data_IF_018924216765
#
_entry.id   IF_018924216765
#
_cell.length_a   1.000
_cell.length_b   1.000
_cell.length_c   1.000
_cell.angle_alpha   90.00
_cell.angle_beta   90.00
_cell.angle_gamma   90.00
#
_symmetry.space_group_name_H-M   'P 1'
#
loop_
_entity.id
_entity.type
_entity.pdbx_description
1 polymer ?
#
# COMPACT_ATOMS: atom_id res chain seq x y z
N UNK A 1 7.52 10.11 94.25
CA UNK A 1 7.53 9.36 95.71
C UNK A 1 5.91 8.91 95.43
N UNK A 2 5.15 7.79 94.74
CA UNK A 2 5.60 6.90 94.46
C UNK A 2 4.65 6.51 92.85
N UNK A 3 4.93 5.75 91.79
CA UNK A 3 5.15 4.50 91.10
C UNK A 3 4.22 3.68 91.86
N UNK A 4 3.18 2.42 91.13
CA UNK A 4 3.70 1.77 89.80
C UNK A 4 2.20 1.83 89.18
N UNK A 5 1.71 1.44 87.85
CA UNK A 5 1.99 0.88 86.93
C UNK A 5 1.27 -0.63 87.09
N UNK A 6 0.35 -0.96 86.34
CA UNK A 6 0.33 -1.45 84.99
C UNK A 6 -0.95 -2.41 84.82
N UNK A 7 -1.54 -2.28 83.13
CA UNK A 7 -2.27 -3.07 82.33
C UNK A 7 -3.23 -3.54 82.16
N UNK A 8 -3.84 -3.22 80.83
CA UNK A 8 -4.88 -4.21 79.65
C UNK A 8 -6.39 -4.79 80.35
N UNK A 9 -7.14 -4.01 79.95
CA UNK A 9 -7.86 -4.24 78.49
C UNK A 9 -8.96 -3.60 77.70
N UNK A 10 -8.71 -3.79 76.60
CA UNK A 10 -9.97 -2.99 76.08
C UNK A 10 -10.87 -3.79 76.18
N UNK A 11 -12.06 -2.74 75.76
CA UNK A 11 -13.29 -2.59 74.86
C UNK A 11 -13.89 -1.33 74.51
N UNK A 12 -13.90 -1.12 73.46
CA UNK A 12 -14.57 -0.04 72.22
C UNK A 12 -15.87 -0.11 72.14
N UNK A 13 -16.73 0.52 72.71
CA UNK A 13 -17.82 0.51 72.47
C UNK A 13 -18.43 1.25 71.06
N UNK A 14 -19.16 0.34 70.30
CA UNK A 14 -19.64 0.46 69.19
C UNK A 14 -20.91 1.40 68.65
N UNK A 15 -20.52 2.12 67.30
CA UNK A 15 -21.92 2.88 67.51
C UNK A 15 -22.39 2.12 66.18
N UNK A 16 -23.74 1.96 66.10
CA UNK A 16 -24.21 1.24 65.07
C UNK A 16 -24.92 2.35 63.99
N UNK A 17 -23.95 2.35 62.91
CA UNK A 17 -24.52 3.08 61.85
C UNK A 17 -25.66 2.18 60.64
N UNK A 18 -26.71 2.77 60.21
CA UNK A 18 -27.40 1.73 59.61
C UNK A 18 -27.23 2.19 58.15
N UNK A 19 -26.44 0.98 57.28
CA UNK A 19 -26.54 0.73 55.91
C UNK A 19 -27.48 1.05 55.34
N UNK A 20 -28.36 2.17 54.42
CA UNK A 20 -29.09 1.85 53.76
C UNK A 20 -28.31 0.76 52.38
N UNK A 21 -29.17 -0.09 51.80
CA UNK A 21 -28.74 -1.09 50.23
C UNK A 21 -28.80 0.28 49.37
N UNK A 22 -28.42 0.42 49.08
CA UNK A 22 -28.02 1.37 47.32
C UNK A 22 -28.76 0.58 46.15
N UNK A 23 -29.58 0.17 46.15
CA UNK A 23 -30.53 -0.40 44.60
C UNK A 23 -29.52 -0.04 43.47
N UNK A 24 -28.58 -1.14 43.07
CA UNK A 24 -28.10 -1.02 41.66
C UNK A 24 -28.79 -1.00 40.80
N UNK A 25 -29.88 -0.33 39.81
CA UNK A 25 -30.32 -0.37 39.07
C UNK A 25 -29.93 -0.42 37.40
N UNK A 26 -30.17 -1.23 37.24
CA UNK A 26 -30.03 -2.44 36.61
C UNK A 26 -29.07 -1.35 34.75
N UNK A 27 -27.59 -1.89 34.31
CA UNK A 27 -26.98 -1.72 33.63
C UNK A 27 -27.06 -3.25 32.92
N UNK A 28 -27.37 -2.88 31.26
CA UNK A 28 -27.40 -3.09 30.53
C UNK A 28 -27.57 -4.82 29.30
N UNK A 29 -27.96 -4.64 28.70
CA UNK A 29 -28.09 -5.39 26.97
C UNK A 29 -27.04 -4.19 26.15
N UNK A 30 -27.27 -3.23 26.64
CA UNK A 30 -26.30 -2.43 25.98
C UNK A 30 -24.74 -2.84 26.13
N UNK A 31 -24.56 -3.32 27.65
CA UNK A 31 -23.09 -3.42 27.54
C UNK A 31 -22.51 -4.82 26.97
N UNK A 32 -23.64 -5.85 27.05
CA UNK A 32 -23.43 -7.37 26.78
C UNK A 32 -23.46 -7.17 25.29
N UNK A 33 -23.80 -6.71 24.44
CA UNK A 33 -23.72 -5.99 23.00
C UNK A 33 -22.65 -5.48 22.82
N UNK A 34 -21.90 -4.31 23.49
CA UNK A 34 -20.51 -3.57 23.18
C UNK A 34 -19.44 -4.52 24.20
N UNK A 35 -19.37 -5.59 24.95
CA UNK A 35 -18.83 -6.38 25.07
C UNK A 35 -18.56 -7.43 23.90
N UNK A 36 -19.45 -8.26 23.67
CA UNK A 36 -19.69 -9.07 22.31
C UNK A 36 -18.71 -8.51 20.88
N UNK A 37 -18.87 -7.01 21.13
CA UNK A 37 -18.94 -6.58 19.92
C UNK A 37 -17.37 -6.47 19.83
N UNK A 38 -17.01 -5.76 21.22
CA UNK A 38 -15.27 -5.84 22.02
C UNK A 38 -14.38 -6.58 21.80
N UNK A 39 -15.08 -8.12 22.15
CA UNK A 39 -14.28 -9.16 21.61
C UNK A 39 -13.92 -9.99 19.92
N UNK A 40 -15.44 -9.92 19.46
CA UNK A 40 -15.69 -9.97 18.30
C UNK A 40 -14.11 -9.40 17.20
N UNK A 41 -14.49 -7.63 17.43
CA UNK A 41 -13.82 -6.89 16.67
C UNK A 41 -12.29 -7.03 17.53
N UNK A 42 -11.99 -7.48 18.76
CA UNK A 42 -10.50 -7.86 18.85
C UNK A 42 -9.89 -9.33 18.06
N UNK A 43 -10.64 -10.07 17.88
CA UNK A 43 -10.65 -11.39 17.29
C UNK A 43 -10.20 -11.32 16.09
N UNK A 44 -11.27 -10.41 15.31
CA UNK A 44 -10.70 -10.17 13.84
C UNK A 44 -9.80 -9.54 13.51
N UNK A 45 -9.38 -8.27 14.20
CA UNK A 45 -8.28 -7.77 14.19
C UNK A 45 -6.74 -8.58 14.98
N UNK A 46 -7.16 -9.41 15.24
CA UNK A 46 -5.93 -10.55 15.86
C UNK A 46 -5.62 -11.15 14.28
N UNK A 47 -4.32 -11.46 14.39
CA UNK A 47 -3.45 -12.26 13.11
C UNK A 47 -4.33 -13.47 12.82
N UNK A 48 -4.69 -14.37 13.84
CA UNK A 48 -5.72 -15.57 13.46
C UNK A 48 -6.97 -15.09 13.08
N UNK A 49 -7.33 -14.10 13.02
CA UNK A 49 -8.66 -13.47 12.42
C UNK A 49 -8.63 -12.96 11.30
N UNK A 50 -7.45 -12.26 10.91
CA UNK A 50 -7.62 -11.84 9.81
C UNK A 50 -7.20 -12.98 8.96
N UNK A 51 -6.34 -13.94 9.20
CA UNK A 51 -6.03 -15.10 8.17
C UNK A 51 -7.13 -15.66 8.20
N UNK A 52 -8.43 -15.79 8.96
CA UNK A 52 -9.24 -16.46 9.03
C UNK A 52 -10.19 -16.13 8.17
N UNK A 53 -10.61 -14.37 7.63
CA UNK A 53 -11.21 -13.40 7.10
C UNK A 53 -10.53 -13.40 5.67
N UNK A 54 -9.65 -13.45 5.30
CA UNK A 54 -8.51 -13.75 3.98
C UNK A 54 -9.25 -15.24 3.83
N UNK A 55 -9.15 -15.98 4.36
CA UNK A 55 -9.78 -17.49 3.49
C UNK A 55 -10.90 -17.50 3.10
N UNK A 56 -11.86 -17.10 4.58
CA UNK A 56 -13.23 -16.58 4.03
C UNK A 56 -13.59 -16.16 3.13
N UNK A 57 -12.61 -15.14 2.65
CA UNK A 57 -13.60 -14.28 1.84
C UNK A 57 -12.87 -14.80 0.08
N UNK A 58 -11.89 -15.69 0.22
CA UNK A 58 -11.16 -16.56 -1.02
C UNK A 58 -12.26 -17.71 -1.35
N UNK A 59 -12.72 -18.01 -0.45
CA UNK A 59 -13.82 -19.53 -0.20
C UNK A 59 -15.08 -18.80 -1.02
N UNK A 60 -15.38 -17.98 -0.87
CA UNK A 60 -16.80 -17.25 -1.34
C UNK A 60 -16.24 -16.62 -2.92
N UNK A 61 -15.16 -16.38 -3.16
CA UNK A 61 -14.75 -15.94 -4.93
C UNK A 61 -14.63 -17.01 -4.99
N UNK A 62 -14.18 -18.10 -4.66
CA UNK A 62 -14.28 -19.76 -5.19
C UNK A 62 -15.91 -19.77 -6.01
N UNK A 63 -16.99 -19.89 -4.81
CA UNK A 63 -18.25 -20.04 -5.36
C UNK A 63 -18.74 -19.00 -6.79
N UNK A 64 -18.18 -17.88 -6.18
CA UNK A 64 -19.17 -16.90 -7.10
C UNK A 64 -18.17 -17.03 -8.25
N UNK A 65 -16.59 -17.13 -8.83
CA UNK A 65 -16.20 -17.41 -9.65
C UNK A 65 -17.00 -18.70 -10.52
N UNK A 66 -16.60 -19.71 -9.97
CA UNK A 66 -17.13 -21.00 -10.09
C UNK A 66 -18.84 -21.02 -11.09
N UNK A 67 -19.74 -20.50 -10.08
CA UNK A 67 -21.35 -19.79 -10.45
C UNK A 67 -21.54 -19.02 -11.63
N UNK A 68 -20.34 -18.19 -11.73
CA UNK A 68 -20.31 -17.17 -12.87
C UNK A 68 -19.68 -17.87 -14.25
N UNK A 69 -18.27 -18.42 -14.32
CA UNK A 69 -17.78 -19.00 -15.36
C UNK A 69 -17.86 -20.41 -16.04
N UNK A 70 -18.71 -21.04 -14.60
CA UNK A 70 -18.23 -22.88 -15.23
C UNK A 70 -19.19 -22.80 -16.11
N UNK A 71 -20.68 -22.24 -16.41
CA UNK A 71 -21.86 -22.54 -17.37
C UNK A 71 -21.30 -22.16 -18.51
N UNK A 72 -20.81 -21.18 -18.86
CA UNK A 72 -19.68 -20.73 -19.78
C UNK A 72 -18.93 -21.37 -20.77
N UNK A 73 -18.12 -21.51 -19.85
CA UNK A 73 -16.62 -22.74 -20.07
C UNK A 73 -17.04 -23.94 -21.15
N UNK A 74 -18.60 -24.83 -20.23
CA UNK A 74 -18.88 -26.01 -20.42
C UNK A 74 -19.25 -25.61 -21.77
N UNK A 75 -20.43 -24.92 -22.00
CA UNK A 75 -21.22 -24.18 -23.70
C UNK A 75 -19.99 -24.11 -24.65
N UNK A 76 -18.47 -23.01 -24.39
CA UNK A 76 -17.43 -22.98 -25.33
C UNK A 76 -16.80 -24.51 -25.53
N UNK A 77 -16.98 -24.95 -24.40
CA UNK A 77 -16.28 -26.54 -24.72
C UNK A 77 -17.38 -27.22 -25.75
N UNK A 78 -18.34 -27.09 -25.59
CA UNK A 78 -19.27 -27.79 -26.47
C UNK A 78 -19.24 -27.84 -27.84
N UNK A 79 -19.48 -26.19 -28.00
CA UNK A 79 -19.49 -25.09 -29.25
C UNK A 79 -18.36 -25.55 -29.99
N UNK A 80 -16.75 -25.78 -29.47
CA UNK A 80 -15.96 -26.04 -30.13
C UNK A 80 -15.35 -28.03 -30.72
N UNK A 81 -16.19 -28.68 -29.62
CA UNK A 81 -16.55 -30.18 -29.65
C UNK A 81 -17.54 -30.30 -31.54
N UNK A 82 -18.71 -29.77 -31.58
CA UNK A 82 -19.21 -29.76 -32.20
C UNK A 82 -18.73 -28.85 -33.77
N UNK A 83 -18.08 -28.06 -33.73
CA UNK A 83 -17.29 -27.13 -34.86
C UNK A 83 -16.38 -28.03 -34.92
N UNK A 84 -15.47 -29.05 -34.59
CA UNK A 84 -14.54 -30.16 -34.73
C UNK A 84 -15.33 -30.94 -35.32
N UNK A 85 -16.23 -31.63 -35.31
CA UNK A 85 -17.26 -32.40 -35.98
C UNK A 85 -17.90 -32.05 -37.18
N UNK A 86 -18.34 -30.78 -37.27
CA UNK A 86 -18.83 -30.46 -38.31
C UNK A 86 -17.88 -30.11 -39.42
N UNK A 87 -16.40 -29.77 -39.01
CA UNK A 87 -15.44 -29.82 -40.09
C UNK A 87 -14.79 -31.41 -40.39
N UNK A 88 -14.81 -32.02 -39.29
CA UNK A 88 -14.70 -33.58 -40.26
C UNK A 88 -15.78 -33.85 -41.23
N UNK A 89 -16.82 -33.79 -40.84
CA UNK A 89 -17.96 -33.85 -41.43
C UNK A 89 -17.75 -33.38 -42.95
N UNK A 90 -17.73 -31.72 -43.05
CA UNK A 90 -17.51 -30.82 -44.22
C UNK A 90 -16.26 -31.97 -45.36
N UNK A 91 -14.76 -32.26 -44.14
CA UNK A 91 -14.21 -33.00 -44.95
C UNK A 91 -14.57 -34.25 -45.43
N UNK A 92 -15.66 -34.59 -45.03
CA UNK A 92 -15.82 -36.26 -45.24
C UNK A 92 -16.75 -35.76 -47.17
N UNK A 93 -17.73 -34.46 -46.81
CA UNK A 93 -18.54 -34.52 -47.89
C UNK A 93 -17.47 -33.69 -49.39
N UNK A 94 -16.27 -33.02 -48.81
CA UNK A 94 -15.45 -33.40 -49.98
C UNK A 94 -14.79 -34.43 -50.19
N UNK A 95 -14.69 -35.66 -49.76
CA UNK A 95 -13.80 -36.67 -49.85
C UNK A 95 -14.91 -37.56 -50.76
N UNK A 96 -16.00 -37.53 -50.14
CA UNK A 96 -17.14 -38.32 -50.70
C UNK A 96 -17.31 -38.27 -52.30
N UNK A 97 -17.09 -36.62 -52.51
CA UNK A 97 -17.62 -36.17 -53.88
C UNK A 97 -16.31 -36.44 -54.78
N UNK A 98 -15.39 -37.44 -54.29
CA UNK A 98 -14.21 -37.64 -54.99
C UNK A 98 -13.87 -39.11 -55.14
N UNK A 99 -15.06 -39.85 -54.80
CA UNK A 99 -14.83 -41.00 -54.92
C UNK A 99 -14.28 -42.63 -53.99
N UNK A 100 -14.87 -42.95 -53.53
CA UNK A 100 -14.66 -44.14 -52.60
C UNK A 100 -13.55 -43.99 -51.86
N UNK A 101 -14.37 -44.14 -50.36
CA UNK A 101 -14.02 -43.94 -49.42
C UNK A 101 -14.94 -44.93 -48.04
N UNK A 102 -14.12 -45.38 -47.37
CA UNK A 102 -15.09 -46.18 -46.00
C UNK A 102 -15.70 -45.12 -45.14
N UNK A 103 -16.57 -44.76 -44.83
CA UNK A 103 -17.06 -43.81 -44.10
C UNK A 103 -16.40 -43.69 -42.87
N UNK A 104 -16.68 -44.55 -42.17
CA UNK A 104 -16.70 -44.81 -40.43
C UNK A 104 -15.33 -44.50 -40.07
N UNK A 105 -14.26 -45.69 -40.89
CA UNK A 105 -12.72 -45.57 -41.08
C UNK A 105 -12.17 -44.30 -41.38
N UNK A 106 -12.58 -44.26 -42.30
CA UNK A 106 -12.14 -42.06 -42.71
C UNK A 106 -12.39 -41.42 -41.66
N UNK A 107 -13.38 -41.02 -41.33
CA UNK A 107 -14.07 -40.57 -40.01
C UNK A 107 -13.55 -40.49 -38.72
N UNK A 108 -12.70 -41.90 -38.42
CA UNK A 108 -11.82 -41.89 -37.65
C UNK A 108 -10.44 -41.64 -37.50
N UNK A 109 -9.98 -41.96 -38.64
CA UNK A 109 -8.89 -41.54 -39.03
C UNK A 109 -8.31 -39.95 -39.20
N UNK A 110 -9.42 -39.01 -39.99
CA UNK A 110 -9.17 -38.39 -39.94
C UNK A 110 -9.75 -37.19 -38.57
N UNK A 111 -10.76 -37.94 -37.63
CA UNK A 111 -10.45 -37.40 -36.23
C UNK A 111 -9.17 -37.41 -35.38
N UNK A 112 -8.41 -38.45 -35.91
CA UNK A 112 -7.17 -39.29 -35.40
C UNK A 112 -6.00 -37.54 -35.72
N UNK A 113 -6.42 -37.18 -37.07
CA UNK A 113 -5.36 -36.59 -37.45
C UNK A 113 -5.64 -35.51 -37.17
N UNK A 114 -6.81 -34.77 -36.91
CA UNK A 114 -6.97 -33.48 -36.77
C UNK A 114 -6.76 -33.26 -34.92
N UNK A 115 -6.90 -34.57 -33.82
CA UNK A 115 -6.35 -34.39 -32.88
C UNK A 115 -5.24 -34.54 -32.77
N UNK A 116 -4.42 -35.21 -33.74
CA UNK A 116 -3.01 -35.16 -33.77
C UNK A 116 -2.13 -33.59 -33.59
N UNK A 117 -2.60 -33.47 -35.17
CA UNK A 117 -1.99 -31.70 -35.69
C UNK A 117 -3.16 -30.69 -34.42
N UNK A 118 -3.93 -30.96 -33.71
CA UNK A 118 -4.36 -30.03 -32.59
C UNK A 118 -3.69 -30.49 -31.07
N UNK A 119 -2.69 -31.63 -31.20
CA UNK A 119 -1.86 -31.66 -29.97
C UNK A 119 -0.40 -30.90 -30.08
N UNK A 120 0.18 -31.07 -31.82
CA UNK A 120 1.09 -30.42 -32.03
C UNK A 120 1.09 -29.02 -31.96
N UNK A 121 -0.19 -28.71 -32.58
CA UNK A 121 -0.13 -27.13 -32.38
C UNK A 121 -0.32 -26.58 -30.59
N UNK A 122 -1.17 -27.33 -29.86
CA UNK A 122 -0.92 -26.85 -28.54
C UNK A 122 0.02 -27.49 -27.86
N UNK A 123 1.17 -27.71 -28.16
CA UNK A 123 2.31 -28.08 -28.47
C UNK A 123 3.35 -27.21 -28.53
N UNK A 124 3.30 -26.53 -29.94
CA UNK A 124 3.94 -25.41 -30.17
C UNK A 124 3.34 -23.88 -29.56
N UNK A 125 2.03 -23.74 -29.52
CA UNK A 125 1.75 -22.68 -28.73
C UNK A 125 2.57 -22.84 -27.13
N UNK A 126 2.57 -23.77 -26.24
CA UNK A 126 3.14 -23.91 -25.25
C UNK A 126 4.85 -23.40 -25.41
N UNK A 127 5.49 -23.69 -26.49
CA UNK A 127 6.50 -23.31 -26.76
C UNK A 127 7.02 -21.89 -27.20
N UNK A 128 5.70 -21.17 -27.34
CA UNK A 128 5.83 -19.92 -28.03
C UNK A 128 5.40 -19.33 -29.21
N UNK A 129 4.91 -20.27 -29.96
CA UNK A 129 3.87 -20.24 -31.14
C UNK A 129 2.63 -19.18 -30.83
N UNK A 130 2.79 -18.13 -31.92
CA UNK A 130 2.01 -17.12 -31.75
C UNK A 130 0.74 -17.24 -32.53
N UNK A 131 0.73 -17.71 -33.47
CA UNK A 131 0.28 -17.89 -34.61
C UNK A 131 -0.07 -17.00 -35.52
N UNK A 132 1.73 -16.09 -35.93
CA UNK A 132 1.10 -15.28 -36.84
C UNK A 132 2.29 -15.73 -37.58
N UNK A 133 1.94 -16.18 -38.77
CA UNK A 133 2.56 -16.76 -39.99
C UNK A 133 3.69 -15.46 -40.42
N UNK A 134 4.67 -15.53 -40.31
CA UNK A 134 5.98 -14.27 -40.36
C UNK A 134 5.96 -12.66 -40.31
N UNK A 135 6.75 -12.09 -39.85
CA UNK A 135 6.54 -10.18 -39.93
C UNK A 135 6.81 -9.73 -38.56
N UNK A 136 5.64 -10.30 -37.74
CA UNK A 136 5.44 -9.35 -36.74
C UNK A 136 6.32 -10.38 -35.30
N UNK A 137 7.01 -9.69 -34.73
CA UNK A 137 8.17 -9.90 -33.83
C UNK A 137 7.59 -9.50 -32.28
N UNK A 138 7.19 -10.40 -32.02
CA UNK A 138 6.78 -9.63 -29.81
C UNK A 138 7.89 -8.77 -29.47
N UNK A 139 9.14 -9.63 -29.91
CA UNK A 139 10.12 -8.77 -28.92
C UNK A 139 10.56 -7.39 -29.74
N UNK A 140 10.11 -7.15 -30.35
CA UNK A 140 10.59 -5.44 -30.76
C UNK A 140 11.09 -4.35 -29.52
N UNK A 141 11.68 -3.40 -29.60
CA UNK A 141 12.41 -2.47 -28.25
C UNK A 141 10.95 -2.26 -27.60
N UNK A 142 10.07 -1.59 -28.52
CA UNK A 142 8.69 -1.36 -27.26
C UNK A 142 8.25 -2.59 -26.58
N UNK A 143 7.72 -3.66 -27.29
CA UNK A 143 7.36 -4.40 -26.53
C UNK A 143 8.08 -4.90 -25.36
N UNK A 144 9.65 -5.47 -25.50
CA UNK A 144 10.76 -5.51 -24.58
C UNK A 144 10.82 -4.64 -23.38
N UNK A 145 10.56 -3.34 -23.96
CA UNK A 145 10.49 -1.99 -22.51
C UNK A 145 9.20 -2.47 -22.38
N UNK A 146 8.04 -2.50 -22.66
CA UNK A 146 6.60 -2.67 -22.01
C UNK A 146 7.37 -4.16 -20.90
N UNK A 147 7.94 -5.17 -21.55
CA UNK A 147 7.80 -6.44 -20.92
C UNK A 147 8.68 -5.97 -19.59
N UNK A 148 9.88 -5.52 -19.55
CA UNK A 148 10.86 -4.92 -18.62
C UNK A 148 10.06 -4.37 -17.60
N UNK A 149 9.10 -2.84 -17.99
CA UNK A 149 8.20 -2.05 -17.02
C UNK A 149 7.30 -3.83 -16.71
N UNK A 150 6.35 -4.41 -17.58
CA UNK A 150 5.75 -5.23 -16.25
C UNK A 150 6.72 -5.69 -15.37
N UNK A 151 7.16 -5.61 -15.34
CA UNK A 151 8.21 -6.66 -14.43
C UNK A 151 8.34 -6.19 -13.61
N UNK A 152 9.47 -5.12 -13.74
CA UNK A 152 9.50 -4.36 -12.34
C UNK A 152 8.48 -3.55 -11.17
N UNK A 153 7.46 -3.45 -12.19
CA UNK A 153 6.18 -2.98 -11.20
C UNK A 153 5.27 -4.02 -10.94
N UNK A 154 5.72 -5.46 -11.39
CA UNK A 154 5.05 -6.52 -10.43
C UNK A 154 3.90 -6.95 -11.47
N UNK A 155 3.63 -6.09 -12.87
CA UNK A 155 2.13 -6.63 -13.26
C UNK A 155 2.28 -7.81 -14.10
N UNK A 156 3.09 -8.16 -14.82
CA UNK A 156 3.05 -9.75 -15.16
C UNK A 156 2.08 -10.09 -15.73
N UNK A 157 2.08 -9.60 -17.18
CA UNK A 157 0.65 -9.76 -17.95
C UNK A 157 0.85 -11.49 -18.34
N UNK A 158 2.07 -12.07 -18.77
CA UNK A 158 2.42 -13.06 -19.16
C UNK A 158 1.77 -13.37 -20.52
N UNK A 159 1.36 -12.66 -21.52
CA UNK A 159 1.27 -12.51 -22.37
C UNK A 159 2.58 -12.99 -23.67
N UNK A 160 4.11 -11.77 -23.00
CA UNK A 160 4.90 -12.30 -23.22
C UNK A 160 6.00 -12.38 -22.31
N UNK A 161 6.68 -13.59 -22.41
CA UNK A 161 7.53 -13.97 -21.31
C UNK A 161 8.95 -14.78 -22.12
N UNK A 162 9.82 -14.64 -21.49
CA UNK A 162 11.37 -15.64 -21.82
C UNK A 162 11.13 -17.24 -22.08
N UNK A 163 11.31 -17.73 -23.32
CA UNK A 163 11.37 -18.61 -23.24
C UNK A 163 12.68 -20.01 -23.02
N UNK A 164 13.60 -19.10 -23.55
CA UNK A 164 14.63 -18.79 -23.48
C UNK A 164 15.24 -19.35 -21.98
N UNK A 165 16.14 -20.48 -21.42
CA UNK A 165 17.12 -20.04 -20.24
C UNK A 165 17.86 -19.31 -19.77
N UNK A 166 18.35 -18.95 -20.91
CA UNK A 166 19.04 -17.22 -20.30
C UNK A 166 18.04 -16.51 -20.40
N UNK A 167 17.06 -16.05 -21.19
CA UNK A 167 16.16 -15.18 -21.06
C UNK A 167 15.42 -15.27 -19.28
N UNK A 168 14.88 -16.47 -19.01
CA UNK A 168 14.66 -16.84 -17.69
C UNK A 168 15.23 -16.17 -16.65
N UNK A 169 16.68 -16.54 -16.61
CA UNK A 169 18.05 -16.00 -15.56
C UNK A 169 18.15 -14.78 -15.29
N UNK A 170 18.01 -14.19 -17.12
CA UNK A 170 17.95 -12.75 -17.06
C UNK A 170 17.14 -11.86 -16.22
N UNK A 171 15.96 -12.25 -16.28
CA UNK A 171 14.63 -11.92 -15.62
C UNK A 171 14.75 -12.18 -14.30
N UNK A 172 15.05 -13.25 -13.91
CA UNK A 172 15.10 -13.34 -12.37
C UNK A 172 16.36 -12.49 -11.72
N UNK A 173 17.66 -12.17 -12.50
CA UNK A 173 18.28 -11.55 -11.80
C UNK A 173 18.01 -10.04 -11.84
N UNK A 174 17.18 -9.28 -12.76
CA UNK A 174 16.14 -8.77 -13.44
C UNK A 174 15.51 -7.58 -11.96
N UNK A 175 14.10 -8.87 -11.89
CA UNK A 175 13.38 -8.69 -10.92
C UNK A 175 14.08 -8.24 -9.47
N UNK A 176 14.55 -9.22 -9.30
CA UNK A 176 15.54 -9.23 -8.02
C UNK A 176 16.17 -7.37 -7.45
N UNK A 177 16.87 -6.80 -8.29
CA UNK A 177 17.23 -5.38 -8.72
C UNK A 177 16.15 -4.68 -8.91
N UNK A 178 15.22 -4.95 -9.84
CA UNK A 178 14.16 -4.07 -10.37
C UNK A 178 13.05 -3.52 -9.00
N UNK A 179 12.52 -4.80 -8.62
CA UNK A 179 11.56 -4.76 -7.90
C UNK A 179 11.63 -3.63 -6.43
N UNK A 180 12.59 -3.63 -5.95
CA UNK A 180 12.74 -2.47 -4.34
C UNK A 180 13.36 -1.51 -5.32
N UNK A 181 13.77 -1.32 -6.59
CA UNK A 181 13.84 -0.36 -7.25
C UNK A 181 12.54 0.75 -6.94
N UNK A 182 11.52 -0.02 -8.09
CA UNK A 182 10.64 0.26 -8.33
C UNK A 182 9.77 0.76 -6.76
N UNK A 183 9.83 0.19 -5.51
CA UNK A 183 9.19 0.11 -4.45
C UNK A 183 9.58 1.60 -4.28
N UNK A 184 10.85 2.03 -4.08
CA UNK A 184 11.62 3.02 -3.66
C UNK A 184 11.38 4.15 -4.36
N UNK A 185 10.89 4.28 -5.63
CA UNK A 185 10.61 4.83 -6.88
C UNK A 185 9.38 4.90 -6.29
N UNK A 186 8.14 3.98 -6.28
CA UNK A 186 6.84 4.60 -5.58
C UNK A 186 6.83 5.62 -4.48
N UNK A 187 7.63 5.08 -3.10
CA UNK A 187 7.52 5.85 -1.99
C UNK A 187 7.73 7.00 -2.22
N UNK A 188 9.39 7.13 -2.87
CA UNK A 188 9.25 8.71 -3.01
C UNK A 188 8.17 9.83 -4.27
N UNK A 189 8.21 9.12 -5.13
CA UNK A 189 7.01 9.93 -6.06
C UNK A 189 5.77 10.06 -5.82
N UNK A 190 5.33 8.88 -4.60
CA UNK A 190 4.15 8.69 -4.25
C UNK A 190 3.91 10.03 -3.02
N UNK A 191 5.00 10.07 -2.64
CA UNK A 191 4.68 11.01 -1.63
C UNK A 191 5.11 12.28 -1.48
N UNK A 192 6.04 12.59 -2.66
CA UNK A 192 6.12 14.21 -3.73
C UNK A 192 4.64 14.52 -4.46
N UNK A 193 4.42 13.18 -4.96
CA UNK A 193 2.92 13.76 -5.55
C UNK A 193 1.90 13.93 -3.87
N UNK A 194 1.59 12.85 -2.86
CA UNK A 194 0.80 13.63 -1.74
C UNK A 194 0.77 15.02 -1.28
N UNK A 195 2.15 15.20 -1.36
CA UNK A 195 2.41 16.88 -0.46
C UNK A 195 1.96 17.45 -1.12
N UNK A 196 2.23 17.56 -2.55
CA UNK A 196 1.92 18.62 -3.81
C UNK A 196 0.34 18.60 -3.85
N UNK A 197 -0.50 17.52 -3.70
CA UNK A 197 -1.73 17.67 -3.94
C UNK A 197 -2.58 18.25 -2.78
N UNK A 198 -1.90 17.55 -1.17
CA UNK A 198 -2.79 18.40 -0.22
C UNK A 198 -2.57 19.88 -0.28
N UNK A 199 -1.19 20.58 -1.05
CA UNK A 199 -1.10 21.75 -1.10
C UNK A 199 -1.83 22.63 -2.22
N UNK A 200 -2.13 22.02 -3.36
CA UNK A 200 -2.96 22.19 -4.38
C UNK A 200 -4.95 22.27 -3.35
N UNK A 201 -4.90 21.32 -3.07
CA UNK A 201 -6.54 20.80 -2.49
C UNK A 201 -6.33 21.67 -1.74
N UNK A 202 -5.57 22.29 -0.32
CA UNK A 202 -5.82 23.25 0.79
C UNK A 202 -5.37 24.61 -0.37
N UNK A 203 -4.97 24.92 -1.07
CA UNK A 203 -5.47 26.31 -1.50
C UNK A 203 -6.61 26.12 -2.52
N UNK A 204 -7.37 25.14 -3.14
CA UNK A 204 -8.59 25.39 -3.61
C UNK A 204 -9.38 25.45 -2.61
N UNK A 205 -9.30 24.68 -1.59
CA UNK A 205 -10.41 24.63 0.24
C UNK A 205 -10.16 26.29 0.49
N UNK A 206 -9.11 27.08 0.24
CA UNK A 206 -8.93 28.14 1.54
C UNK A 206 -9.62 29.58 0.29
N UNK A 207 -9.63 28.97 -1.13
CA UNK A 207 -10.17 29.92 -1.66
C UNK A 207 -11.68 30.03 -1.66
N UNK A 208 -12.71 28.54 -1.49
CA UNK A 208 -13.99 28.89 -0.84
C UNK A 208 -14.12 29.08 0.65
N UNK A 209 -13.50 29.60 1.39
CA UNK A 209 -13.87 29.39 2.97
C UNK A 209 -13.47 30.67 3.18
N UNK A 210 -13.47 31.61 2.57
CA UNK A 210 -13.63 33.25 3.74
C UNK A 210 -14.33 33.03 5.28
N UNK A 211 -12.92 32.02 6.30
CA UNK A 211 -13.67 31.48 7.62
C UNK A 211 -13.48 33.40 7.99
N UNK A 212 -14.37 33.91 8.81
CA UNK A 212 -14.23 34.92 9.61
C UNK A 212 -13.78 34.38 10.97
N UNK A 213 -13.26 33.55 10.81
CA UNK A 213 -13.25 32.91 12.45
C UNK A 213 -11.21 32.91 12.68
N UNK A 214 -10.56 32.88 11.89
CA UNK A 214 -9.08 33.30 11.50
C UNK A 214 -8.60 34.91 11.90
N UNK A 215 -9.80 36.06 11.96
CA UNK A 215 -9.17 37.15 11.89
C UNK A 215 -9.32 37.26 13.63
N UNK A 216 -10.26 36.56 13.85
CA UNK A 216 -10.44 36.87 15.90
C UNK A 216 -9.18 36.80 16.82
N UNK A 217 -8.65 35.84 16.31
CA UNK A 217 -7.36 35.43 17.11
C UNK A 217 -6.39 36.40 17.07
N UNK A 218 -5.58 37.02 15.72
CA UNK A 218 -4.85 38.01 15.65
C UNK A 218 -5.44 39.17 16.53
N UNK A 219 -6.54 39.65 16.81
CA UNK A 219 -6.68 40.83 17.21
C UNK A 219 -7.08 40.91 19.35
N UNK A 220 -6.61 39.66 19.76
CA UNK A 220 -6.43 39.49 21.28
C UNK A 220 -5.04 39.26 21.91
N UNK A 221 -4.11 39.30 21.41
CA UNK A 221 -2.35 39.28 21.57
C UNK A 221 -2.31 40.29 22.25
N UNK A 222 -3.01 41.80 21.97
CA UNK A 222 -2.52 43.35 22.76
C UNK A 222 -3.74 43.26 23.61
N UNK A 223 -2.77 42.39 24.86
CA UNK A 223 -2.23 42.94 26.24
C UNK A 223 -1.48 41.66 26.81
N UNK A 224 -0.07 42.09 27.18
CA UNK A 224 0.52 41.90 28.40
C UNK A 224 2.21 42.88 28.39
N UNK A 225 1.90 43.62 29.76
CA UNK A 225 3.16 44.22 30.00
C UNK A 225 4.60 43.68 29.84
N UNK A 226 5.16 44.82 29.29
CA UNK A 226 6.72 44.07 29.43
C UNK A 226 7.42 43.99 30.71
N UNK A 227 7.62 42.79 30.96
CA UNK A 227 8.65 42.44 31.89
C UNK A 227 9.56 42.82 31.27
N UNK A 228 11.23 43.52 32.29
CA UNK A 228 12.48 44.09 31.54
C UNK A 228 13.12 42.67 32.13
N UNK A 229 14.03 42.05 31.11
CA UNK A 229 15.35 41.41 31.17
C UNK A 229 16.00 42.26 31.42
N UNK A 230 16.84 42.55 32.50
CA UNK A 230 18.25 43.04 32.59
C UNK A 230 19.31 42.03 32.61
N UNK A 231 20.03 42.45 31.43
CA UNK A 231 21.60 41.87 31.00
C UNK A 231 22.84 42.09 32.38
N UNK A 232 23.06 41.36 32.78
CA UNK A 232 23.68 41.18 33.76
C UNK A 232 25.35 40.69 33.11
N UNK A 233 25.38 41.92 32.85
CA UNK A 233 27.22 42.07 32.34
C UNK A 233 28.35 41.96 33.82
N UNK A 234 28.94 40.27 33.96
CA UNK A 234 29.76 40.32 34.98
C UNK A 234 31.13 40.68 34.46
N UNK A 235 31.38 41.80 34.79
CA UNK A 235 32.57 42.97 34.88
C UNK A 235 33.57 42.18 35.94
N UNK A 236 34.36 41.77 35.64
CA UNK A 236 35.27 40.98 36.39
C UNK A 236 36.48 42.48 36.64
N UNK A 237 36.44 42.88 37.35
CA UNK A 237 37.43 43.40 38.75
C UNK A 237 38.80 43.07 39.15
N UNK A 238 39.88 43.05 38.84
CA UNK A 238 40.38 42.42 39.80
C UNK A 238 40.75 44.10 40.87
N UNK A 239 41.50 43.20 41.85
CA UNK A 239 42.21 44.16 42.78
C UNK A 239 42.08 43.52 44.33
N UNK A 240 43.61 43.55 45.07
CA UNK A 240 44.11 42.33 46.04
C UNK A 240 44.09 42.68 46.93
N UNK A 241 44.41 41.65 48.17
CA UNK A 241 45.13 41.84 49.06
C UNK A 241 46.03 40.58 49.67
N UNK A 242 47.16 41.09 50.51
CA UNK A 242 47.73 40.55 50.99
C UNK A 242 47.64 39.68 52.36
N UNK A 243 48.00 38.63 52.39
CA UNK A 243 49.28 38.50 53.96
C UNK A 243 49.43 37.34 54.08
N UNK A 244 50.78 37.35 55.16
CA UNK A 244 51.62 36.39 55.03
C UNK A 244 51.56 35.31 56.00
N UNK A 245 52.87 34.65 56.60
CA UNK A 245 53.40 33.36 56.18
C UNK A 245 53.59 32.46 57.08
N UNK A 246 53.59 31.38 56.72
CA UNK A 246 54.88 30.04 57.20
C UNK A 246 54.19 28.64 56.43
N UNK A 247 55.63 27.75 56.60
CA UNK A 247 55.80 26.50 56.96
C UNK A 247 55.75 25.68 55.24
N UNK A 248 57.39 25.46 55.21
CA UNK A 248 57.30 24.25 54.35
C UNK A 248 57.41 22.60 54.57
N UNK A 249 57.87 21.80 53.90
CA UNK A 249 57.85 21.22 52.53
C UNK A 249 57.52 19.56 52.64
N UNK A 250 57.46 19.17 51.36
CA UNK A 250 57.58 17.47 51.02
C UNK A 250 56.76 16.95 50.14
N UNK A 251 57.86 16.83 48.76
CA UNK A 251 58.43 16.06 47.70
C UNK A 251 57.59 15.14 47.11
N UNK A 252 57.68 15.00 45.95
CA UNK A 252 58.97 14.19 45.07
C UNK A 252 58.14 14.38 43.58
N UNK A 253 59.08 13.80 43.24
CA UNK A 253 59.10 14.11 41.32
C UNK A 253 58.48 13.08 40.47
N UNK A 254 58.09 13.92 39.46
CA UNK A 254 58.58 12.86 38.26
C UNK A 254 58.00 13.91 37.23
N UNK A 255 59.27 13.79 36.58
CA UNK A 255 59.32 13.90 34.76
C UNK A 255 58.80 13.05 33.43
N UNK A 256 57.72 13.77 32.93
CA UNK A 256 57.62 13.51 31.84
C UNK A 256 57.39 14.54 30.57
N UNK A 257 58.15 14.86 29.56
CA UNK A 257 57.31 15.83 28.56
C UNK A 257 56.79 15.26 27.76
N UNK A 258 56.05 16.25 26.50
CA UNK A 258 54.54 15.25 26.18
C UNK A 258 54.87 15.06 24.50
N UNK A 259 54.22 14.48 24.21
CA UNK A 259 53.72 14.58 22.85
C UNK A 259 52.05 15.03 22.17
N UNK A 260 51.90 16.13 21.96
CA UNK A 260 50.93 16.24 20.56
C UNK A 260 49.47 16.52 20.97
N UNK A 261 49.02 17.49 20.16
CA UNK A 261 47.57 18.11 20.34
C UNK A 261 46.73 17.37 20.06
N UNK A 262 45.94 16.33 20.61
CA UNK A 262 44.96 16.05 20.33
C UNK A 262 43.23 17.13 20.69
N UNK A 263 43.15 17.42 19.07
CA UNK A 263 42.34 18.65 18.98
C UNK A 263 40.83 17.61 18.93
N UNK A 264 40.48 17.47 20.09
CA UNK A 264 39.07 16.72 20.59
C UNK A 264 37.63 17.64 19.50
N UNK A 265 37.93 17.57 18.31
CA UNK A 265 36.69 17.68 17.81
C UNK A 265 35.36 16.86 18.63
N UNK A 266 34.84 17.76 19.74
CA UNK A 266 33.20 17.57 19.83
C UNK A 266 32.09 18.13 18.90
N UNK A 267 31.94 16.56 18.29
CA UNK A 267 30.56 16.67 17.56
C UNK A 267 29.66 17.35 18.00
N UNK A 268 29.35 18.71 17.20
CA UNK A 268 28.06 19.09 16.91
C UNK A 268 27.09 18.43 16.16
N UNK A 269 26.74 17.16 16.67
CA UNK A 269 25.80 16.55 16.04
C UNK A 269 25.15 16.50 17.22
N UNK A 270 23.14 16.60 16.95
CA UNK A 270 22.32 16.55 18.32
C UNK A 270 21.79 18.11 18.90
N UNK A 271 22.07 19.22 18.12
CA UNK A 271 20.99 20.05 18.33
C UNK A 271 20.28 20.72 16.87
N UNK A 272 19.63 19.78 16.23
CA UNK A 272 18.20 19.81 15.29
C UNK A 272 17.31 19.91 16.37
N UNK A 273 16.95 20.53 17.18
CA UNK A 273 15.55 21.01 18.11
C UNK A 273 14.72 20.08 16.72
N UNK A 274 14.01 19.25 17.19
CA UNK A 274 12.66 19.36 16.47
C UNK A 274 11.50 19.77 17.07
N UNK A 275 12.05 21.17 16.28
CA UNK A 275 10.48 21.87 16.49
C UNK A 275 10.15 21.75 14.83
N UNK A 276 9.72 20.74 14.75
CA UNK A 276 8.76 20.16 13.80
C UNK A 276 7.24 20.81 13.67
N UNK A 277 7.42 21.67 13.06
CA UNK A 277 6.19 22.70 13.62
C UNK A 277 4.81 22.06 12.70
N UNK A 278 4.49 21.38 13.59
CA UNK A 278 3.05 20.65 12.80
C UNK A 278 2.45 21.68 11.94
N UNK A 279 2.63 21.16 10.97
CA UNK A 279 1.90 22.44 9.70
C UNK A 279 0.30 21.26 10.21
N UNK A 280 -0.66 22.05 10.06
CA UNK A 280 -1.97 20.83 10.06
C UNK A 280 -2.08 20.69 8.58
N UNK A 281 -1.87 19.39 8.80
CA UNK A 281 -1.70 18.76 7.29
C UNK A 281 -3.66 18.35 7.30
N UNK A 282 -3.36 18.84 6.18
CA UNK A 282 -5.17 19.12 5.44
C UNK A 282 -5.45 17.88 5.24
N UNK A 283 -5.86 16.90 5.67
CA UNK A 283 -6.58 15.88 5.43
C UNK A 283 -7.71 15.53 4.40
N UNK A 284 -7.07 14.99 3.80
CA UNK A 284 -7.29 14.90 2.28
C UNK A 284 -9.01 13.55 2.50
N UNK A 285 -10.10 13.93 2.17
CA UNK A 285 -10.67 12.36 2.32
C UNK A 285 -10.48 11.73 1.17
N UNK A 286 -10.72 10.44 1.77
CA UNK A 286 -10.68 9.14 0.46
C UNK A 286 -11.60 9.02 -0.38
N UNK A 287 -12.79 9.95 -0.66
CA UNK A 287 -13.69 10.04 -1.27
C UNK A 287 -13.37 10.39 -2.43
N UNK A 288 -12.20 11.49 -2.60
CA UNK A 288 -11.32 12.37 -3.49
C UNK A 288 -10.59 11.62 -4.15
N UNK A 289 -9.58 11.06 -3.04
CA UNK A 289 -8.89 10.02 -3.70
C UNK A 289 -9.33 8.66 -4.83
N UNK A 290 -10.32 8.43 -4.19
CA UNK A 290 -10.68 6.86 -5.07
C UNK A 290 -11.67 7.95 -6.35
N UNK A 291 -11.80 9.42 -6.33
CA UNK A 291 -12.66 10.22 -7.94
C UNK A 291 -11.66 10.13 -8.96
N UNK A 292 -10.21 10.48 -8.01
CA UNK A 292 -9.11 10.89 -9.00
C UNK A 292 -8.45 9.57 -9.91
N UNK A 293 -8.78 8.14 -8.84
CA UNK A 293 -8.00 6.94 -9.33
C UNK A 293 -9.52 6.90 -10.48
N UNK A 294 -11.02 6.60 -9.81
CA UNK A 294 -11.82 6.43 -10.99
C UNK A 294 -11.93 7.35 -12.29
N UNK A 295 -11.71 8.71 -11.94
CA UNK A 295 -11.44 9.38 -13.35
C UNK A 295 -10.36 9.00 -14.33
N UNK A 296 -8.86 8.58 -13.11
CA UNK A 296 -7.65 7.73 -14.44
C UNK A 296 -7.81 6.98 -14.89
N UNK A 297 -8.88 6.07 -14.02
CA UNK A 297 -9.06 4.33 -14.85
C UNK A 297 -10.29 5.32 -16.23
N UNK A 298 -10.89 6.27 -15.99
CA UNK A 298 -12.33 6.21 -17.19
C UNK A 298 -11.54 7.22 -17.94
N UNK A 299 -10.84 7.75 -17.87
CA UNK A 299 -9.91 8.08 -19.53
C UNK A 299 -8.50 7.68 -19.86
N UNK A 300 -8.22 6.72 -18.80
CA UNK A 300 -7.55 5.02 -19.61
C UNK A 300 -8.10 4.34 -20.64
N UNK A 301 -10.17 4.09 -19.91
CA UNK A 301 -11.04 3.46 -20.89
C UNK A 301 -10.92 3.86 -22.30
N UNK A 302 -11.51 5.41 -22.00
CA UNK A 302 -11.86 6.46 -23.29
C UNK A 302 -10.39 5.80 -24.38
N UNK A 303 -9.09 5.95 -23.93
CA UNK A 303 -7.93 5.96 -24.64
C UNK A 303 -8.01 4.59 -25.28
N UNK A 304 -8.10 3.50 -24.16
CA UNK A 304 -8.03 2.71 -25.12
C UNK A 304 -9.00 1.72 -26.05
N UNK A 305 -10.39 2.22 -25.59
CA UNK A 305 -11.47 2.01 -26.55
C UNK A 305 -11.22 2.61 -27.54
N UNK A 306 -11.04 3.94 -27.82
CA UNK A 306 -10.84 4.16 -28.90
C UNK A 306 -9.38 3.90 -29.91
N UNK A 307 -8.19 2.91 -29.31
CA UNK A 307 -7.40 2.64 -30.14
C UNK A 307 -7.14 1.69 -30.55
N UNK A 308 -7.63 0.42 -29.67
CA UNK A 308 -7.99 -1.12 -29.53
C UNK A 308 -9.30 -1.22 -30.07
N UNK A 309 -10.43 -0.65 -30.45
CA UNK A 309 -11.49 -1.21 -30.71
C UNK A 309 -11.96 -1.63 -29.71
N UNK A 310 -12.04 -1.38 -28.55
CA UNK A 310 -12.49 -2.22 -27.10
C UNK A 310 -13.75 -1.28 -26.89
N UNK A 311 -14.62 -2.26 -25.77
CA UNK A 311 -15.61 -1.51 -25.30
C UNK A 311 -15.28 -0.83 -23.99
N UNK A 312 -16.37 0.17 -24.25
CA UNK A 312 -15.23 0.67 -22.47
C UNK A 312 -15.55 0.19 -21.91
N UNK A 313 -16.09 -1.23 -20.75
CA UNK A 313 -16.13 -1.85 -19.84
C UNK A 313 -14.45 -2.37 -19.98
N UNK A 314 -13.95 -3.09 -21.08
CA UNK A 314 -13.05 -3.77 -21.61
C UNK A 314 -12.02 -2.96 -20.94
N UNK A 315 -11.65 -1.84 -21.53
CA UNK A 315 -10.80 -0.62 -21.39
C UNK A 315 -10.73 0.06 -20.05
N UNK A 316 -11.75 -0.07 -19.42
CA UNK A 316 -11.99 0.01 -18.08
C UNK A 316 -11.33 -1.11 -17.01
N UNK A 317 -11.63 -2.36 -17.84
CA UNK A 317 -10.87 -3.48 -17.06
C UNK A 317 -9.43 -3.91 -17.52
N UNK A 318 -9.34 -3.61 -18.34
CA UNK A 318 -7.88 -3.52 -18.74
C UNK A 318 -7.21 -2.35 -17.68
N UNK A 319 -7.46 -1.03 -17.51
CA UNK A 319 -7.14 -0.34 -16.63
C UNK A 319 -7.34 -0.42 -15.36
N UNK A 320 -8.17 -0.67 -14.98
CA UNK A 320 -7.66 -1.65 -13.48
C UNK A 320 -7.22 -2.47 -12.92
N UNK A 321 -7.16 -3.41 -13.93
CA UNK A 321 -6.34 -4.93 -13.64
C UNK A 321 -4.95 -4.78 -13.88
N UNK A 322 -4.47 -3.66 -14.73
CA UNK A 322 -2.90 -3.10 -14.86
C UNK A 322 -2.45 -2.87 -13.74
N UNK A 323 -3.39 -1.35 -13.39
CA UNK A 323 -2.85 -0.40 -12.29
C UNK A 323 -2.92 -1.31 -11.00
N UNK A 324 -3.61 -2.12 -10.53
CA UNK A 324 -4.04 -3.04 -9.30
C UNK A 324 -2.79 -3.80 -9.52
N UNK A 325 -2.19 -4.07 -10.49
CA UNK A 325 -1.01 -4.95 -10.78
C UNK A 325 -1.43 -6.43 -10.11
N UNK A 326 -2.16 -6.97 -11.09
CA UNK A 326 -3.42 -7.80 -11.07
C UNK A 326 -2.68 -8.53 -12.23
N UNK A 327 -2.64 -7.74 -13.57
CA UNK A 327 -2.10 -8.19 -14.69
C UNK A 327 -2.34 -9.75 -15.32
N UNK A 328 -3.81 -9.87 -15.73
CA UNK A 328 -4.33 -10.94 -16.20
C UNK A 328 -3.78 -11.28 -17.85
N UNK A 329 -3.25 -10.52 -18.52
CA UNK A 329 -2.90 -10.31 -20.08
C UNK A 329 -4.02 -10.64 -20.98
N UNK A 330 -4.85 -10.93 -20.40
CA UNK A 330 -6.46 -11.53 -21.45
C UNK A 330 -6.21 -9.88 -22.31
N UNK A 331 -6.15 -9.04 -21.95
CA UNK A 331 -6.34 -7.92 -22.61
C UNK A 331 -4.80 -7.05 -22.71
N UNK A 332 -4.16 -7.01 -23.77
CA UNK A 332 -3.03 -6.08 -24.13
C UNK A 332 -3.15 -5.34 -25.17
N UNK A 333 -2.70 -4.02 -24.67
CA UNK A 333 -2.61 -3.07 -26.28
C UNK A 333 -1.71 -3.51 -27.02
N UNK A 334 -1.78 -3.11 -28.28
CA UNK A 334 -1.01 -3.65 -29.70
C UNK A 334 -1.07 -5.64 -30.32
N UNK A 335 -1.80 -6.05 -29.22
CA UNK A 335 -2.04 -7.84 -29.72
C UNK A 335 -3.01 -7.61 -31.01
N UNK A 336 -4.08 -6.86 -30.95
CA UNK A 336 -5.10 -6.95 -32.20
C UNK A 336 -4.80 -6.91 -33.32
N UNK A 337 -4.11 -7.61 -34.40
CA UNK A 337 -4.44 -7.34 -35.38
C UNK A 337 -3.59 -6.80 -36.62
N UNK A 338 -2.50 -7.34 -37.46
CA UNK A 338 -1.73 -6.68 -38.94
C UNK A 338 -1.26 -5.03 -38.13
N UNK A 339 0.56 -5.14 -38.44
CA UNK A 339 1.15 -4.19 -38.78
C UNK A 339 0.81 -2.93 -39.15
N UNK A 340 0.15 -2.35 -38.30
CA UNK A 340 -0.32 -0.69 -38.52
C UNK A 340 1.32 -0.12 -37.72
N UNK A 341 1.21 0.94 -39.16
CA UNK A 341 2.48 1.61 -38.43
C UNK A 341 2.59 2.34 -37.33
N UNK A 342 1.47 2.64 -36.26
CA UNK A 342 1.22 2.82 -34.63
C UNK A 342 1.14 2.12 -33.91
N UNK A 343 1.37 1.08 -34.31
CA UNK A 343 1.80 -0.26 -33.15
C UNK A 343 2.62 0.09 -31.83
N UNK A 344 4.01 0.42 -31.78
CA UNK A 344 5.01 0.86 -31.58
C UNK A 344 4.69 1.58 -30.72
N UNK A 345 3.90 3.24 -31.34
CA UNK A 345 3.56 4.37 -30.55
C UNK A 345 2.58 4.14 -29.65
N UNK A 346 1.33 3.08 -29.97
CA UNK A 346 0.40 2.89 -28.66
C UNK A 346 1.05 2.19 -27.83
N UNK A 347 2.51 1.41 -28.29
CA UNK A 347 2.70 0.37 -26.78
C UNK A 347 3.93 1.81 -25.85
N UNK A 348 4.02 2.54 -26.48
CA UNK A 348 5.06 3.89 -25.73
C UNK A 348 4.27 4.71 -24.96
N UNK A 349 2.95 4.98 -25.38
CA UNK A 349 1.65 5.42 -24.65
C UNK A 349 1.06 5.02 -23.65
N UNK A 350 1.05 3.49 -24.15
CA UNK A 350 0.91 2.86 -23.06
C UNK A 350 1.83 2.70 -21.96
N UNK A 351 2.93 2.44 -22.16
CA UNK A 351 4.41 2.57 -20.53
C UNK A 351 4.04 3.63 -19.81
N UNK A 352 4.01 4.73 -21.23
CA UNK A 352 3.92 6.36 -20.03
C UNK A 352 2.54 5.99 -19.38
N UNK A 353 1.40 6.00 -19.63
CA UNK A 353 0.20 6.02 -18.87
C UNK A 353 0.69 4.64 -17.84
N UNK A 354 1.14 3.62 -17.89
CA UNK A 354 1.25 2.76 -16.45
C UNK A 354 1.56 3.29 -15.44
N UNK A 355 3.45 3.75 -15.88
CA UNK A 355 3.98 4.57 -15.24
C UNK A 355 3.07 5.82 -14.30
N UNK A 356 2.90 6.90 -15.08
CA UNK A 356 1.97 7.73 -14.41
C UNK A 356 0.95 6.93 -13.29
N UNK A 357 0.18 6.27 -13.57
CA UNK A 357 -0.93 5.53 -12.86
C UNK A 357 -0.58 4.78 -11.76
N UNK A 358 0.89 4.27 -12.03
CA UNK A 358 1.47 3.55 -10.26
C UNK A 358 1.64 4.89 -9.68
N UNK A 359 2.50 5.60 -10.31
CA UNK A 359 2.92 7.10 -9.54
C UNK A 359 1.40 7.36 -8.65
N UNK A 360 0.12 7.48 -9.79
CA UNK A 360 -0.88 8.07 -9.01
C UNK A 360 -1.64 7.26 -7.81
N UNK A 361 -1.44 6.05 -8.20
CA UNK A 361 -1.64 4.89 -7.06
C UNK A 361 -0.76 4.80 -6.04
N UNK A 362 0.64 5.13 -6.01
CA UNK A 362 1.13 5.06 -4.31
C UNK A 362 0.77 6.43 -3.94
N UNK A 363 0.55 7.60 -4.70
CA UNK A 363 -0.08 8.86 -3.56
C UNK A 363 -1.26 8.22 -2.92
N UNK A 364 -2.24 7.56 -3.94
CA UNK A 364 -3.57 7.35 -3.48
C UNK A 364 -3.23 6.73 -1.71
N UNK A 365 -2.27 5.55 -2.16
CA UNK A 365 -2.03 4.59 -1.09
C UNK A 365 -1.71 4.79 0.32
N UNK A 366 -0.85 5.63 -0.03
CA UNK A 366 -0.28 7.03 1.06
C UNK A 366 -1.03 7.91 2.14
N UNK A 367 -1.63 8.57 0.95
CA UNK A 367 -3.42 9.26 1.42
C UNK A 367 -4.31 8.27 1.85
N UNK A 368 -4.67 7.33 1.50
CA UNK A 368 -5.36 6.17 2.16
C UNK A 368 -5.18 5.36 3.61
N UNK A 369 -3.43 5.04 3.33
CA UNK A 369 -3.14 4.84 4.87
C UNK A 369 -3.17 5.81 5.62
N UNK A 370 -2.60 7.06 5.50
CA UNK A 370 -2.93 7.69 6.86
C UNK A 370 -4.17 7.90 7.55
N UNK A 371 -5.36 8.26 6.12
CA UNK A 371 -6.13 8.36 6.71
C UNK A 371 -7.32 7.14 7.39
N UNK A 372 -6.80 6.19 6.83
CA UNK A 372 -7.56 4.66 7.64
C UNK A 372 -7.06 4.60 8.55
N UNK A 373 -5.38 5.07 8.67
CA UNK A 373 -5.05 4.78 10.30
C UNK A 373 -5.61 5.29 11.57
N UNK A 374 -6.15 7.03 11.00
CA UNK A 374 -6.61 7.94 12.16
C UNK A 374 -7.65 7.54 12.09
N UNK A 375 -8.79 6.77 11.11
CA UNK A 375 -9.95 6.50 11.53
C UNK A 375 -10.15 4.77 12.26
N UNK A 376 -9.40 4.61 12.42
CA UNK A 376 -9.21 3.17 13.18
C UNK A 376 -8.76 3.65 14.56
N UNK A 377 -7.88 4.30 14.80
CA UNK A 377 -7.66 5.02 15.74
C UNK A 377 -8.65 5.21 16.85
N UNK A 378 -9.23 6.60 16.01
CA UNK A 378 -10.12 6.67 16.58
C UNK A 378 -12.14 5.90 16.88
N UNK A 379 -11.76 5.06 16.45
CA UNK A 379 -12.75 3.77 16.46
C UNK A 379 -12.42 2.65 17.63
N UNK A 380 -10.96 2.62 17.63
CA UNK A 380 -10.24 2.27 18.71
C UNK A 380 -11.06 3.07 20.06
N UNK A 381 -10.35 3.95 19.88
CA UNK A 381 -11.25 4.96 21.09
C UNK A 381 -12.11 5.24 21.52
N UNK A 382 -13.07 5.03 20.55
CA UNK A 382 -14.91 4.79 20.89
C UNK A 382 -14.80 3.72 21.19
N UNK A 383 -14.27 2.52 21.19
CA UNK A 383 -14.70 0.84 21.47
C UNK A 383 -13.52 0.90 22.65
N UNK A 384 -12.99 1.46 23.25
CA UNK A 384 -11.89 1.74 24.39
C UNK A 384 -10.92 0.60 24.27
N UNK A 385 -10.26 0.24 23.06
CA UNK A 385 -9.40 -0.57 23.12
C UNK A 385 -7.92 0.07 23.11
N UNK A 386 -8.14 1.19 23.11
CA UNK A 386 -6.56 1.99 22.97
C UNK A 386 -7.14 3.16 24.52
N UNK A 387 -6.27 3.21 25.56
CA UNK A 387 -6.12 4.64 26.45
C UNK A 387 -5.00 5.12 25.92
N UNK A 388 -5.41 6.18 26.08
CA UNK A 388 -3.82 7.24 25.61
C UNK A 388 -3.32 7.30 26.60
N UNK A 389 -2.10 7.26 26.58
CA UNK A 389 -1.14 7.31 27.33
C UNK A 389 -0.44 8.84 28.51
N UNK A 390 -1.39 9.90 28.04
CA UNK A 390 -1.27 10.97 27.99
C UNK A 390 -1.30 11.19 29.90
N UNK A 391 -2.03 10.49 30.71
CA UNK A 391 -2.30 10.65 32.18
C UNK A 391 -1.40 9.82 33.28
N UNK A 392 -0.20 9.54 32.46
CA UNK A 392 0.93 9.16 33.76
C UNK A 392 1.95 10.36 33.92
N UNK A 393 2.28 11.29 33.32
CA UNK A 393 3.56 11.95 33.43
C UNK A 393 2.73 13.29 34.01
N UNK A 394 1.62 13.44 34.34
CA UNK A 394 1.16 14.56 35.52
C UNK A 394 1.12 14.10 37.05
N UNK A 395 1.48 13.00 37.39
CA UNK A 395 1.79 12.30 38.72
C UNK A 395 2.99 11.37 39.34
N UNK A 396 3.85 12.44 38.18
CA UNK A 396 5.66 11.83 38.94
C UNK A 396 6.33 13.41 39.60
#
# INVERSE_FOLDING_TARGET
MEMEMNRRDGIMVGMASVHRPVHKRGGSQNSKCKRCCKRFTTFLFSHVGLCALVIGYSVMGAFAFRALEAPYEEQKAEQVSHLRQETVRRLWEITDKLNVLYKDNWTRMVSHEVRHFQTELIAAVKDGYDGKDGGSQQWSFSGAFLYSLTVITTIGYGNIAPRTNWGKIATIIYAIIGIPLMLLYLTNIGDILAKSFRYVYGRICSCGSSDPYKRRRHNNHHHHPSENYRVHHIVAHNSPKRHHPNSEPGVQDKLHMPPEDEVRIEHMADLDLDIEYEKPRVSVPITLCLLILVSYISGGAVLFSLWEGWGFLDGSYFCFVTLSTIGFGDLVPGDSVVSDEGTQEKLVICSLYLLIGMALIAMCFNLMQEEVIHKVRNCGRRIGIIKDQEEEDDMG
#
